data_IF_126727008101
#
_entry.id   IF_126727008101
#
_cell.length_a   1.000
_cell.length_b   1.000
_cell.length_c   1.000
_cell.angle_alpha   90.00
_cell.angle_beta   90.00
_cell.angle_gamma   90.00
#
_symmetry.space_group_name_H-M   'P 1'
#
loop_
_entity.id
_entity.type
_entity.pdbx_description
1 polymer ?
#
# COMPACT_ATOMS: atom_id res chain seq x y z
N UNK A 1 5.38 -15.44 20.06
CA UNK A 1 5.25 -14.56 19.09
C UNK A 1 4.92 -13.56 18.16
N UNK A 2 4.70 -12.42 18.73
CA UNK A 2 3.72 -11.15 18.99
C UNK A 2 3.79 -10.35 18.04
N UNK A 3 3.72 -10.14 16.74
CA UNK A 3 3.81 -9.04 15.81
C UNK A 3 2.39 -8.18 16.18
N UNK A 4 2.41 -7.63 17.08
CA UNK A 4 1.21 -6.81 17.71
C UNK A 4 1.61 -5.42 16.72
N UNK A 5 0.84 -5.09 16.08
CA UNK A 5 0.46 -3.88 15.40
C UNK A 5 1.64 -2.57 15.93
N UNK A 6 3.04 -2.59 15.57
CA UNK A 6 3.46 -1.09 16.01
C UNK A 6 3.08 -0.13 14.87
N UNK A 7 2.14 0.16 14.74
CA UNK A 7 1.97 1.19 13.92
C UNK A 7 2.28 2.45 14.33
N UNK A 8 3.12 2.38 14.13
CA UNK A 8 4.09 4.38 14.48
C UNK A 8 3.34 4.84 13.17
N UNK A 9 2.75 5.95 13.12
CA UNK A 9 2.28 6.98 12.02
C UNK A 9 3.13 7.06 10.91
N UNK A 10 4.51 7.50 11.06
CA UNK A 10 5.19 7.61 10.27
C UNK A 10 5.50 6.53 9.24
N UNK A 11 4.74 5.21 9.92
CA UNK A 11 5.42 4.27 8.52
C UNK A 11 3.93 4.29 7.48
N UNK A 12 3.05 4.86 7.51
CA UNK A 12 1.55 4.75 7.19
C UNK A 12 1.85 5.18 5.44
N UNK A 13 2.87 5.75 5.02
CA UNK A 13 3.14 6.15 3.68
C UNK A 13 4.17 4.74 2.62
N UNK A 14 4.79 4.11 3.48
CA UNK A 14 4.94 3.39 2.53
C UNK A 14 4.62 1.73 2.34
N UNK A 15 4.27 1.84 0.92
CA UNK A 15 3.43 0.27 0.79
C UNK A 15 4.01 -0.75 1.06
N UNK A 16 5.39 -1.02 1.32
CA UNK A 16 6.19 -1.82 1.59
C UNK A 16 5.81 -2.77 2.95
N UNK A 17 6.71 -1.80 4.06
CA UNK A 17 5.39 -1.61 5.63
C UNK A 17 4.35 -2.00 6.17
N UNK A 18 3.19 -1.57 4.86
CA UNK A 18 1.50 -1.64 5.01
C UNK A 18 1.24 -3.00 4.53
N UNK A 19 1.69 -3.44 3.63
CA UNK A 19 1.88 -5.13 2.96
C UNK A 19 2.77 -5.68 4.67
N UNK A 20 3.75 -5.34 4.88
CA UNK A 20 4.96 -6.12 5.55
C UNK A 20 5.71 -6.93 4.28
N UNK A 21 5.79 -6.65 3.02
CA UNK A 21 6.55 -7.29 2.13
C UNK A 21 8.09 -6.37 1.99
N UNK A 22 8.62 -6.88 1.70
CA UNK A 22 9.94 -6.30 0.93
C UNK A 22 10.15 -6.03 -0.61
N UNK A 23 10.48 -5.20 -1.65
CA UNK A 23 11.27 -5.09 -2.62
C UNK A 23 11.40 -6.32 -3.08
N UNK A 24 11.99 -7.13 -2.46
CA UNK A 24 12.34 -9.22 -3.13
C UNK A 24 11.23 -9.50 -3.11
N UNK A 25 9.97 -9.20 -2.42
CA UNK A 25 8.93 -9.92 -2.21
C UNK A 25 8.06 -10.03 -3.55
N UNK A 26 7.76 -11.64 -3.80
CA UNK A 26 7.26 -11.87 -5.18
C UNK A 26 5.70 -11.56 -5.33
N UNK A 27 5.25 -11.26 -6.25
CA UNK A 27 3.34 -10.61 -6.38
C UNK A 27 2.58 -11.85 -5.51
N UNK A 28 3.07 -12.92 -5.86
CA UNK A 28 2.33 -14.11 -4.69
C UNK A 28 2.05 -14.05 -3.73
N UNK A 29 3.19 -13.46 -2.84
CA UNK A 29 3.51 -13.05 -1.50
C UNK A 29 2.70 -12.01 -1.31
N UNK A 30 2.74 -10.82 -1.71
CA UNK A 30 2.21 -9.82 -1.45
C UNK A 30 0.73 -9.81 -1.78
N UNK A 31 0.01 -10.99 -2.73
CA UNK A 31 -1.49 -11.24 -3.09
C UNK A 31 -2.23 -12.12 -1.56
N UNK A 32 -0.91 -12.85 -1.37
CA UNK A 32 -1.10 -13.92 0.37
C UNK A 32 -1.30 -13.00 1.32
N UNK A 33 -0.06 -12.21 2.04
CA UNK A 33 -0.04 -11.03 2.72
C UNK A 33 -1.36 -10.06 2.59
N UNK A 34 -1.75 -9.45 1.73
CA UNK A 34 -3.09 -8.71 1.22
C UNK A 34 -3.98 -9.44 1.88
N UNK A 35 -4.34 -10.86 1.70
CA UNK A 35 -5.69 -11.74 2.25
C UNK A 35 -5.59 -11.34 3.33
N UNK A 36 -4.94 -11.82 3.96
CA UNK A 36 -4.64 -11.92 5.36
C UNK A 36 -5.01 -11.09 6.19
N UNK A 37 -4.49 -9.63 5.68
CA UNK A 37 -4.76 -8.37 6.16
C UNK A 37 -5.94 -7.66 5.74
N UNK A 38 -6.46 -7.88 4.94
CA UNK A 38 -7.58 -7.69 4.16
C UNK A 38 -9.11 -8.52 5.23
N UNK A 39 -8.88 -9.95 4.98
CA UNK A 39 -9.70 -10.63 5.87
C UNK A 39 -9.67 -9.98 8.04
N UNK A 40 -8.39 -9.38 8.32
CA UNK A 40 -8.02 -9.32 9.70
C UNK A 40 -8.98 -7.36 9.73
N UNK A 41 -8.64 -6.99 8.49
CA UNK A 41 -9.12 -5.44 8.56
C UNK A 41 -10.80 -5.23 8.19
N UNK A 42 -11.21 -6.38 7.81
CA UNK A 42 -12.47 -6.62 7.59
C UNK A 42 -13.56 -5.86 7.70
N UNK A 43 -14.31 -4.50 7.19
CA UNK A 43 -15.26 -3.81 7.84
C UNK A 43 -16.11 -4.45 7.93
N UNK A 44 -16.56 -6.11 7.48
CA UNK A 44 -17.60 -6.66 8.34
C UNK A 44 -17.81 -7.21 9.55
N UNK A 45 -16.51 -7.78 9.99
CA UNK A 45 -15.89 -7.51 11.56
C UNK A 45 -16.29 -6.29 12.19
N UNK A 46 -15.88 -5.24 11.58
CA UNK A 46 -15.64 -3.94 12.02
C UNK A 46 -16.67 -2.53 12.06
N UNK A 47 -18.10 -3.10 11.94
CA UNK A 47 -19.37 -2.49 11.44
C UNK A 47 -19.11 -1.09 12.53
N UNK A 48 -18.75 -0.10 12.29
CA UNK A 48 -18.73 1.38 12.47
C UNK A 48 -17.08 1.95 12.61
N UNK A 49 -16.42 1.20 12.42
CA UNK A 49 -15.15 1.82 12.57
C UNK A 49 -14.43 2.27 10.76
N UNK A 50 -14.20 3.73 11.00
CA UNK A 50 -13.58 4.64 9.51
C UNK A 50 -12.06 4.35 9.43
N UNK A 51 -11.36 4.11 10.46
CA UNK A 51 -10.63 3.67 9.96
C UNK A 51 -9.72 2.25 9.42
N UNK A 52 -10.57 1.35 10.00
CA UNK A 52 -10.74 0.36 8.95
C UNK A 52 -11.14 0.11 7.47
N UNK A 53 -11.90 1.29 7.49
CA UNK A 53 -12.21 1.15 6.05
C UNK A 53 -11.10 1.85 5.29
N UNK A 54 -10.45 2.95 5.98
CA UNK A 54 -9.18 3.89 5.56
C UNK A 54 -8.25 2.58 5.28
N UNK A 55 -7.63 1.98 6.68
CA UNK A 55 -6.55 1.00 6.19
C UNK A 55 -6.66 -0.12 4.87
N UNK A 56 -8.27 -0.19 4.77
CA UNK A 56 -8.27 -1.41 4.02
C UNK A 56 -8.04 -0.62 2.56
N UNK A 57 -8.64 0.66 2.26
CA UNK A 57 -8.34 1.09 0.96
C UNK A 57 -6.67 1.50 0.71
N UNK A 58 -6.41 1.82 1.78
CA UNK A 58 -4.58 1.87 1.90
C UNK A 58 -3.82 0.58 1.38
N UNK A 59 -4.22 -0.60 1.98
CA UNK A 59 -3.91 -1.95 2.03
C UNK A 59 -4.29 -2.59 0.33
N UNK A 60 -5.55 -2.12 -0.14
CA UNK A 60 -5.47 -2.28 -1.78
C UNK A 60 -5.34 -1.34 -2.47
N UNK A 61 -4.69 -0.44 -2.38
CA UNK A 61 -3.46 0.30 -3.15
C UNK A 61 -2.67 0.39 -3.25
N UNK A 62 -1.61 0.09 -2.34
CA UNK A 62 -0.27 -0.70 -2.01
C UNK A 62 -0.29 -2.21 -2.70
N UNK A 63 -1.19 -2.71 -2.64
CA UNK A 63 -1.28 -4.18 -3.34
C UNK A 63 -1.34 -3.85 -4.69
N UNK A 64 -2.18 -2.89 -5.47
CA UNK A 64 -2.09 -2.64 -6.94
C UNK A 64 -1.16 -1.82 -7.46
N UNK A 65 0.03 -1.21 -6.88
CA UNK A 65 0.95 -0.45 -6.71
C UNK A 65 2.31 -1.47 -7.08
N UNK A 66 2.25 -2.49 -6.04
CA UNK A 66 3.53 -3.44 -5.91
C UNK A 66 3.18 -4.75 -6.67
N UNK A 67 2.06 -5.18 -7.25
CA UNK A 67 1.45 -6.36 -7.82
C UNK A 67 2.32 -5.83 -9.58
N UNK A 68 1.98 -4.88 -9.96
CA UNK A 68 2.33 -4.25 -11.23
C UNK A 68 3.21 -3.50 -11.45
N UNK A 69 4.62 -4.41 -11.90
CA UNK A 69 5.83 -3.86 -12.42
C UNK A 69 5.83 -2.91 -12.90
N UNK A 70 5.31 -2.01 -13.62
CA UNK A 70 5.44 -0.96 -14.46
C UNK A 70 4.98 0.28 -13.05
N UNK A 71 4.07 0.22 -12.28
CA UNK A 71 3.74 0.78 -10.99
C UNK A 71 4.58 0.56 -9.96
N UNK A 72 5.53 -0.28 -9.70
CA UNK A 72 6.49 -0.35 -8.89
C UNK A 72 7.56 0.06 -9.42
N UNK A 73 8.26 0.06 -10.69
CA UNK A 73 8.70 0.85 -10.95
C UNK A 73 8.60 2.44 -11.20
N UNK A 74 7.68 2.94 -11.54
CA UNK A 74 6.83 4.41 -11.29
C UNK A 74 6.82 4.71 -9.68
N UNK A 75 6.61 4.01 -8.68
CA UNK A 75 6.74 3.72 -7.14
C UNK A 75 8.58 4.15 -6.38
N UNK A 76 9.45 3.62 -7.37
CA UNK A 76 10.60 3.76 -7.36
C UNK A 76 10.94 4.86 -8.02
N UNK A 77 10.59 5.31 -9.17
CA UNK A 77 11.03 6.75 -9.47
C UNK A 77 10.70 7.92 -8.60
N UNK A 78 9.46 7.80 -7.53
CA UNK A 78 8.78 8.91 -7.16
C UNK A 78 9.91 8.73 -5.75
N UNK A 79 10.27 7.78 -5.01
CA UNK A 79 10.78 7.25 -4.26
C UNK A 79 12.37 7.85 -4.04
N UNK A 80 12.89 8.08 -5.26
CA UNK A 80 14.10 8.49 -5.55
C UNK A 80 14.13 10.00 -5.47
N UNK A 81 12.92 10.54 -6.43
CA UNK A 81 12.85 12.04 -6.91
C UNK A 81 12.29 13.01 -5.71
N UNK A 82 11.76 12.11 -4.65
CA UNK A 82 11.66 12.91 -3.11
C UNK A 82 10.91 13.79 -3.06
N UNK A 83 9.58 13.97 -4.06
CA UNK A 83 8.75 14.92 -4.17
C UNK A 83 8.26 14.91 -2.90
N UNK A 84 7.47 15.91 -2.66
CA UNK A 84 6.42 16.55 -1.41
C UNK A 84 5.35 15.89 -1.95
N UNK A 85 5.07 15.37 -3.05
CA UNK A 85 3.38 15.31 -3.57
C UNK A 85 3.10 13.74 -2.98
N UNK A 86 2.23 13.11 -2.97
CA UNK A 86 1.85 11.78 -2.30
C UNK A 86 1.72 10.97 -3.63
N UNK A 87 2.21 9.89 -3.61
CA UNK A 87 2.57 8.99 -4.55
C UNK A 87 1.10 8.43 -5.77
N UNK A 88 -0.12 8.74 -4.75
CA UNK A 88 -1.33 8.98 -5.45
C UNK A 88 -1.20 10.13 -6.63
N UNK A 89 -1.17 11.06 -5.85
CA UNK A 89 -0.98 12.44 -6.44
C UNK A 89 -0.37 12.71 -7.76
N UNK A 90 1.16 12.34 -7.50
CA UNK A 90 2.24 12.22 -8.63
C UNK A 90 1.79 10.70 -9.58
N UNK A 91 1.18 9.96 -9.48
CA UNK A 91 1.14 8.63 -10.35
C UNK A 91 -0.39 9.61 -11.22
N UNK A 92 -1.49 10.08 -10.45
CA UNK A 92 -2.26 10.95 -11.78
C UNK A 92 -1.95 11.86 -12.77
N UNK A 93 -0.77 12.69 -11.98
CA UNK A 93 -0.40 13.83 -13.11
C UNK A 93 0.80 13.31 -14.02
N UNK A 94 1.41 12.00 -13.99
CA UNK A 94 1.51 11.42 -14.79
C UNK A 94 1.13 10.55 -15.66
N UNK A 95 -0.12 9.86 -15.38
CA UNK A 95 -1.28 9.63 -15.98
C UNK A 95 -1.92 10.32 -17.16
N UNK A 96 -2.19 11.72 -16.23
CA UNK A 96 -2.55 12.59 -17.45
C UNK A 96 -1.69 12.89 -18.59
N UNK A 97 0.08 12.57 -18.75
CA UNK A 97 0.39 13.33 -19.87
C UNK A 97 1.21 12.80 -21.06
N UNK A 98 -0.46 11.46 -21.30
CA UNK A 98 -0.50 10.50 -22.14
C UNK A 98 -1.91 10.47 -23.07
N UNK A 99 -2.18 11.60 -23.92
CA UNK A 99 -3.00 11.98 -24.84
C UNK A 99 -2.87 12.37 -25.89
#
# INVERSE_FOLDING_TARGET
MDAILNCKPEDLEDYYNLLGCDELSTVEQILAEYKIKALECHPDKHPGNPKAVEDFQRLQQAKETLTNAERRARYDHWRRSRVPVPFRHWEALSSSVRT
#
